data_IF_669169002449
#
_entry.id   IF_669169002449
#
_cell.length_a   1.000
_cell.length_b   1.000
_cell.length_c   1.000
_cell.angle_alpha   90.00
_cell.angle_beta   90.00
_cell.angle_gamma   90.00
#
_symmetry.space_group_name_H-M   'P 1'
#
loop_
_entity.id
_entity.type
_entity.pdbx_description
1 polymer ?
#
# COMPACT_ATOMS: atom_id res chain seq x y z
N UNK A 1 -8.93 3.96 13.52
CA UNK A 1 -7.97 4.97 14.64
C UNK A 1 -9.33 4.79 16.01
N UNK A 2 -8.87 4.82 16.36
CA UNK A 2 -9.38 5.13 18.01
C UNK A 2 -8.73 4.99 19.39
N UNK A 3 -9.67 5.54 20.37
CA UNK A 3 -8.95 4.66 21.82
C UNK A 3 -10.00 3.47 22.03
N UNK A 4 -8.40 2.78 22.83
CA UNK A 4 -8.89 1.21 23.96
C UNK A 4 -10.05 1.80 25.07
N UNK A 5 -11.75 1.68 25.06
CA UNK A 5 -12.46 1.64 25.85
C UNK A 5 -12.68 0.32 26.45
N UNK A 6 -12.37 -0.85 26.05
CA UNK A 6 -12.43 -2.22 26.79
C UNK A 6 -11.65 -2.69 26.34
N UNK A 7 -11.13 -4.22 27.12
CA UNK A 7 -10.14 -5.01 26.90
C UNK A 7 -10.77 -6.21 27.45
N UNK A 8 -10.61 -7.39 26.76
CA UNK A 8 -10.48 -8.43 26.79
C UNK A 8 -9.48 -9.37 28.16
N UNK A 9 -10.30 -10.81 28.04
CA UNK A 9 -9.64 -11.18 29.24
C UNK A 9 -7.88 -11.74 28.79
N UNK A 10 -7.46 -12.12 28.07
CA UNK A 10 -6.39 -12.79 27.59
C UNK A 10 -5.75 -11.86 26.51
N UNK A 11 -5.46 -10.69 26.72
CA UNK A 11 -4.81 -9.81 25.22
C UNK A 11 -3.07 -10.06 25.36
N UNK A 12 -2.43 -10.10 24.18
CA UNK A 12 -1.25 -9.61 23.57
C UNK A 12 -0.61 -8.92 24.00
N UNK A 13 0.48 -8.36 24.50
CA UNK A 13 1.29 -7.57 24.32
C UNK A 13 1.02 -6.93 23.24
N UNK A 14 1.07 -5.06 23.05
CA UNK A 14 1.44 -4.80 21.79
C UNK A 14 3.04 -4.69 21.12
N UNK A 15 3.13 -4.03 20.15
CA UNK A 15 4.59 -4.64 19.34
C UNK A 15 5.55 -3.26 20.17
N UNK A 16 5.63 -3.48 21.44
CA UNK A 16 6.55 -2.46 22.46
C UNK A 16 6.48 -3.15 23.61
N UNK A 17 5.86 -4.31 23.67
CA UNK A 17 6.38 -5.12 24.74
C UNK A 17 5.23 -4.90 25.44
N UNK A 18 4.67 -3.65 25.55
CA UNK A 18 3.78 -3.60 27.24
C UNK A 18 1.87 -4.02 26.68
N UNK A 19 1.41 -3.80 27.80
CA UNK A 19 0.14 -4.53 27.83
C UNK A 19 -0.69 -3.15 27.50
N UNK A 20 -1.92 -3.56 26.80
CA UNK A 20 -3.03 -2.45 26.24
C UNK A 20 -3.46 -1.99 27.20
N UNK A 21 -3.97 -0.67 27.40
CA UNK A 21 -4.48 0.01 28.59
C UNK A 21 -6.05 0.50 28.15
N UNK A 22 -6.87 0.72 28.71
CA UNK A 22 -7.66 1.96 28.51
C UNK A 22 -7.55 3.05 27.94
N UNK A 23 -7.93 3.90 27.25
CA UNK A 23 -7.37 4.83 26.73
C UNK A 23 -6.37 4.96 25.95
N UNK A 24 -5.71 4.22 25.58
CA UNK A 24 -4.78 3.67 24.35
C UNK A 24 -5.12 4.19 23.33
N UNK A 25 -4.53 4.92 22.68
CA UNK A 25 -4.75 5.61 21.62
C UNK A 25 -3.86 4.74 19.92
N UNK A 26 -4.77 3.58 19.49
CA UNK A 26 -4.33 2.91 18.45
C UNK A 26 -5.13 3.06 16.98
N UNK A 27 -4.29 2.33 15.89
CA UNK A 27 -5.11 2.28 14.80
C UNK A 27 -4.65 0.94 14.13
N UNK A 28 -5.25 0.32 13.51
CA UNK A 28 -5.24 -1.08 12.82
C UNK A 28 -6.42 -1.51 11.93
N UNK A 29 -6.15 -2.76 11.69
CA UNK A 29 -7.29 -3.36 10.70
C UNK A 29 -8.30 -4.45 11.14
N UNK A 30 -9.59 -3.58 10.65
CA UNK A 30 -10.39 -5.03 10.86
C UNK A 30 -11.22 -5.50 9.80
N UNK A 31 -11.87 -6.98 10.20
CA UNK A 31 -12.18 -7.43 9.00
C UNK A 31 -13.83 -6.61 8.27
N UNK A 32 -14.47 -6.02 8.66
CA UNK A 32 -15.29 -5.38 8.67
C UNK A 32 -15.91 -4.38 9.97
N UNK A 33 -17.14 -3.85 9.83
CA UNK A 33 -17.91 -2.91 10.51
C UNK A 33 -17.17 -1.20 11.08
N UNK A 34 -15.95 -0.85 10.45
CA UNK A 34 -15.03 0.36 10.57
C UNK A 34 -15.72 1.88 10.64
N UNK A 35 -16.94 1.20 9.76
CA UNK A 35 -18.44 2.54 9.95
C UNK A 35 -19.19 2.53 11.12
N UNK A 36 -18.38 2.56 12.48
CA UNK A 36 -18.99 2.63 13.43
C UNK A 36 -18.24 3.71 14.73
N UNK A 37 -18.93 3.75 15.98
CA UNK A 37 -18.42 4.84 16.60
C UNK A 37 -17.50 3.26 17.52
N UNK A 38 -17.82 2.12 18.07
CA UNK A 38 -16.90 0.81 18.31
C UNK A 38 -16.82 0.16 17.49
N UNK A 39 -15.77 -0.97 17.64
CA UNK A 39 -15.38 -1.79 16.54
C UNK A 39 -14.60 -2.67 17.47
N UNK A 40 -14.60 -4.22 17.73
CA UNK A 40 -14.14 -4.85 18.21
C UNK A 40 -12.83 -5.40 17.18
N UNK A 41 -11.62 -6.04 17.58
CA UNK A 41 -10.82 -6.09 16.86
C UNK A 41 -9.49 -6.75 17.68
N UNK A 42 -8.41 -7.02 16.88
CA UNK A 42 -7.82 -8.11 17.60
C UNK A 42 -6.91 -7.42 17.97
N UNK A 43 -5.92 -7.75 19.44
CA UNK A 43 -4.83 -6.81 19.80
C UNK A 43 -3.19 -6.91 19.02
N UNK A 44 -3.73 -8.35 18.43
CA UNK A 44 -2.40 -8.28 17.44
C UNK A 44 -2.19 -7.91 16.01
N UNK A 45 -3.32 -7.04 16.18
CA UNK A 45 -3.39 -6.10 14.55
C UNK A 45 -3.76 -4.96 14.29
N UNK A 46 -3.60 -4.56 16.02
CA UNK A 46 -3.04 -2.48 16.61
C UNK A 46 -2.00 -2.70 16.40
N UNK A 47 -1.70 -0.96 16.10
CA UNK A 47 -0.11 0.03 16.28
C UNK A 47 -0.51 0.71 17.28
N UNK A 48 0.39 0.79 18.02
CA UNK A 48 0.41 2.07 19.04
C UNK A 48 0.23 3.53 18.35
N UNK A 49 -0.07 4.27 18.50
CA UNK A 49 -0.59 5.50 17.49
C UNK A 49 0.62 6.20 17.75
N UNK A 50 1.56 6.79 17.09
CA UNK A 50 2.51 7.76 17.25
C UNK A 50 2.07 9.36 17.93
N UNK A 51 2.65 9.63 18.77
CA UNK A 51 2.44 10.92 19.54
C UNK A 51 1.52 12.40 18.83
N UNK A 52 2.34 12.58 17.64
CA UNK A 52 1.69 13.19 16.49
C UNK A 52 0.95 12.92 15.56
N UNK A 53 0.64 11.48 15.35
CA UNK A 53 -0.63 11.43 14.66
C UNK A 53 -1.93 11.79 14.99
N UNK A 54 -2.62 12.59 14.44
CA UNK A 54 -4.37 12.51 14.19
C UNK A 54 -5.06 11.16 14.06
N UNK A 55 -6.00 11.22 14.94
CA UNK A 55 -7.24 9.91 14.53
C UNK A 55 -7.36 9.61 12.94
N UNK A 56 -7.31 10.72 11.98
CA UNK A 56 -7.20 10.58 11.01
C UNK A 56 -6.12 10.02 9.99
N UNK A 57 -4.84 10.38 10.57
CA UNK A 57 -3.84 10.11 10.15
C UNK A 57 -3.81 8.12 10.66
N UNK A 58 -3.88 8.07 11.36
CA UNK A 58 -3.96 6.48 12.11
C UNK A 58 -5.24 5.77 11.22
N UNK A 59 -5.90 6.31 10.90
CA UNK A 59 -6.80 5.22 10.28
C UNK A 59 -6.70 5.32 8.31
N UNK A 60 -5.81 6.64 8.45
CA UNK A 60 -5.13 6.54 7.04
C UNK A 60 -4.13 6.00 6.48
N UNK A 61 -3.44 4.97 7.79
CA UNK A 61 -2.08 4.44 7.71
C UNK A 61 -2.03 2.90 7.81
N UNK A 62 -3.18 2.37 8.48
CA UNK A 62 -2.94 0.91 9.13
C UNK A 62 -3.13 -0.36 7.45
N UNK A 63 -4.06 0.07 6.51
CA UNK A 63 -4.43 -1.58 5.18
C UNK A 63 -3.28 -0.08 4.45
N UNK A 64 -3.02 0.52 3.81
CA UNK A 64 -2.35 0.83 3.04
C UNK A 64 -0.63 0.51 3.06
N UNK A 65 -0.13 0.83 4.58
CA UNK A 65 0.99 0.49 5.12
C UNK A 65 1.30 -1.00 4.42
N UNK A 66 0.51 -1.66 5.50
CA UNK A 66 0.21 -3.24 5.42
C UNK A 66 0.32 -3.67 4.02
N UNK A 67 -0.69 -3.53 3.61
CA UNK A 67 -0.65 -4.03 1.76
C UNK A 67 0.64 -3.61 1.52
N UNK A 68 1.14 -2.52 1.09
CA UNK A 68 2.37 -2.15 0.27
C UNK A 68 3.60 -2.72 1.18
N UNK A 69 3.77 -3.12 2.41
CA UNK A 69 4.78 -3.67 2.99
C UNK A 69 4.45 -5.83 2.66
N UNK A 70 3.21 -5.73 2.82
CA UNK A 70 3.37 -7.19 2.12
C UNK A 70 3.43 -7.36 1.18
N UNK A 71 3.20 -6.56 -0.13
CA UNK A 71 3.93 -6.87 -1.37
C UNK A 71 4.82 -6.76 -1.60
N UNK A 72 5.83 -5.43 -0.81
CA UNK A 72 7.25 -5.29 -1.31
C UNK A 72 8.33 -6.65 -0.76
N UNK A 73 7.77 -6.90 0.59
CA UNK A 73 8.63 -7.36 1.43
C UNK A 73 8.52 -8.87 1.70
N UNK A 74 7.41 -8.98 2.19
CA UNK A 74 6.98 -10.12 2.74
C UNK A 74 7.27 -11.19 1.54
N UNK A 75 6.31 -10.95 -0.01
CA UNK A 75 5.89 -11.56 -0.73
C UNK A 75 7.50 -11.15 -1.93
N UNK A 76 7.00 -10.00 -2.61
CA UNK A 76 8.46 -10.06 -3.45
C UNK A 76 10.15 -9.84 -2.95
N UNK A 77 9.88 -9.95 -1.51
CA UNK A 77 11.31 -9.87 -0.89
C UNK A 77 12.59 -8.82 -1.11
N UNK A 78 11.75 -7.51 -1.45
CA UNK A 78 12.10 -5.93 -2.57
C UNK A 78 13.48 -6.35 -1.45
N UNK A 79 15.40 -6.04 -2.19
CA UNK A 79 16.18 -5.90 -1.87
C UNK A 79 16.52 -4.56 -1.86
N UNK A 80 17.07 -4.11 -1.34
CA UNK A 80 18.10 -2.14 -1.49
C UNK A 80 18.64 -2.16 -2.70
N UNK A 81 18.38 -1.10 -2.79
CA UNK A 81 18.93 -0.72 -4.70
C UNK A 81 18.01 -1.41 -5.49
N UNK A 82 16.84 -2.05 -5.01
CA UNK A 82 16.18 -2.48 -6.65
C UNK A 82 15.70 -1.57 -7.35
N UNK A 83 15.22 -1.92 -8.94
CA UNK A 83 14.34 -0.63 -9.49
C UNK A 83 12.49 -1.61 -9.33
N UNK A 84 12.00 -0.34 -9.15
CA UNK A 84 10.52 -0.67 -8.29
C UNK A 84 9.42 -0.11 -9.35
N UNK A 85 8.67 -0.87 -10.22
CA UNK A 85 7.68 -0.16 -10.87
C UNK A 85 6.38 -0.13 -9.88
N UNK A 86 5.12 0.77 -10.14
CA UNK A 86 4.50 0.79 -9.06
C UNK A 86 2.93 1.78 -9.56
N UNK A 87 2.06 0.64 -9.83
CA UNK A 87 1.13 1.09 -10.59
C UNK A 87 -0.23 1.84 -9.80
N UNK A 88 -0.38 3.30 -10.42
CA UNK A 88 -1.45 4.05 -9.13
C UNK A 88 -1.01 4.66 -8.44
N UNK A 89 0.57 4.95 -8.44
CA UNK A 89 1.30 5.50 -7.63
C UNK A 89 0.90 7.00 -6.53
N UNK A 90 -0.29 7.35 -6.70
CA UNK A 90 -0.74 7.92 -5.88
C UNK A 90 -1.91 7.79 -5.27
N UNK A 91 -2.68 6.64 -5.47
CA UNK A 91 -3.47 5.61 -4.34
C UNK A 91 -2.80 5.68 -2.97
N UNK A 92 -3.91 5.09 -2.08
CA UNK A 92 -3.13 5.55 -0.79
C UNK A 92 -1.97 3.71 -0.95
N UNK A 93 -2.27 2.50 -1.22
CA UNK A 93 -1.07 1.70 -1.26
C UNK A 93 -0.07 2.07 -2.41
N UNK A 94 -0.12 2.92 -3.32
CA UNK A 94 0.76 3.48 -4.27
C UNK A 94 1.92 4.13 -3.42
N UNK A 95 1.07 5.18 -2.83
CA UNK A 95 1.48 6.33 -1.83
C UNK A 95 2.24 5.71 -0.71
N UNK A 96 2.24 4.48 -0.16
CA UNK A 96 2.88 3.64 1.16
C UNK A 96 3.95 3.52 0.44
N UNK A 97 3.77 2.31 -0.72
CA UNK A 97 4.84 1.57 -1.67
C UNK A 97 6.00 2.49 -1.95
N UNK A 98 5.79 3.89 -2.48
CA UNK A 98 7.44 4.64 -2.95
C UNK A 98 7.92 4.52 -1.31
N UNK A 99 6.61 5.28 -0.35
CA UNK A 99 7.87 6.00 0.25
C UNK A 99 8.37 4.24 1.29
N UNK A 100 8.29 3.50 1.43
CA UNK A 100 8.50 2.03 2.18
C UNK A 100 9.87 1.62 0.92
N UNK A 101 9.48 1.74 -0.58
CA UNK A 101 11.09 1.15 -1.55
C UNK A 101 11.97 2.31 -1.36
N UNK A 102 11.54 3.44 -1.08
CA UNK A 102 12.43 4.63 -1.25
C UNK A 102 13.19 4.37 0.53
N UNK A 103 13.14 4.13 1.36
CA UNK A 103 13.14 3.62 2.62
C UNK A 103 14.27 2.82 2.94
N UNK A 104 14.53 2.07 1.25
CA UNK A 104 14.94 0.81 1.16
C UNK A 104 16.15 1.58 0.01
N UNK A 105 16.03 2.59 0.15
CA UNK A 105 17.02 3.17 -1.34
C UNK A 105 16.59 2.67 -2.57
N UNK A 106 15.35 2.31 -3.01
CA UNK A 106 14.86 1.64 -4.25
C UNK A 106 15.11 2.76 -5.61
N UNK A 107 15.32 2.61 -6.57
CA UNK A 107 14.66 3.22 -7.56
C UNK A 107 13.25 3.35 -7.88
N UNK A 108 12.32 3.97 -7.75
CA UNK A 108 10.87 3.87 -8.13
C UNK A 108 10.69 4.78 -9.03
N UNK A 109 9.68 4.04 -10.27
CA UNK A 109 9.14 4.74 -10.54
C UNK A 109 7.31 3.84 -10.67
N UNK A 110 6.81 5.10 -11.34
CA UNK A 110 5.13 4.93 -10.90
C UNK A 110 4.61 5.40 -12.00
N UNK A 111 3.03 4.63 -12.10
CA UNK A 111 2.07 5.26 -13.33
C UNK A 111 0.93 5.79 -12.62
N UNK A 112 0.80 7.05 -13.26
CA UNK A 112 -0.22 7.34 -12.25
C UNK A 112 -1.53 8.30 -13.76
N UNK A 113 -2.74 8.94 -13.64
CA UNK A 113 -3.75 9.27 -14.45
C UNK A 113 -3.71 10.48 -14.93
N UNK A 114 -2.91 11.83 -14.23
CA UNK A 114 -3.11 13.18 -13.83
C UNK A 114 -1.48 13.53 -13.86
N UNK A 115 -1.46 14.32 -14.42
CA UNK A 115 -0.02 15.77 -14.10
C UNK A 115 -0.41 15.92 -12.08
N UNK A 116 -1.25 16.66 -11.91
CA UNK A 116 -1.04 16.91 -10.52
C UNK A 116 -0.55 15.30 -9.65
N UNK A 117 -1.69 13.93 -9.90
CA UNK A 117 -0.83 12.84 -9.28
C UNK A 117 0.74 12.50 -9.62
N UNK A 118 1.35 12.76 -11.07
CA UNK A 118 2.53 12.75 -11.16
C UNK A 118 3.85 13.53 -9.95
N UNK A 119 3.03 14.62 -10.10
CA UNK A 119 4.02 16.18 -9.08
C UNK A 119 3.21 15.53 -7.64
N UNK A 120 2.22 14.78 -7.24
CA UNK A 120 2.16 14.24 -5.56
C UNK A 120 3.72 12.81 -5.34
N UNK A 121 3.68 11.90 -6.12
CA UNK A 121 4.08 10.48 -6.42
C UNK A 121 6.02 11.21 -6.16
N UNK A 122 6.48 12.39 -7.29
CA UNK A 122 7.83 12.96 -7.08
C UNK A 122 7.96 13.51 -6.06
N UNK A 123 7.21 14.46 -5.17
CA UNK A 123 7.26 15.07 -4.14
C UNK A 123 7.40 13.62 -2.82
N UNK A 124 6.68 12.29 -3.24
CA UNK A 124 7.08 11.03 -1.99
C UNK A 124 8.09 11.20 -2.31
N UNK A 125 8.87 11.05 -3.35
CA UNK A 125 10.16 10.45 -3.69
C UNK A 125 10.48 9.78 -4.31
N UNK A 126 9.66 9.33 -5.44
CA UNK A 126 9.61 8.09 -6.62
C UNK A 126 10.55 9.19 -7.74
N UNK A 127 11.30 8.18 -8.13
CA UNK A 127 12.31 8.32 -8.74
C UNK A 127 11.37 8.94 -10.96
N UNK A 128 10.71 8.66 -11.06
CA UNK A 128 10.00 9.12 -12.28
C UNK A 128 8.50 8.69 -12.06
N UNK A 129 7.77 9.53 -12.10
CA UNK A 129 6.08 9.42 -12.60
C UNK A 129 5.37 9.56 -13.86
N UNK A 130 4.55 8.37 -14.39
CA UNK A 130 4.50 8.55 -15.70
C UNK A 130 2.87 8.69 -15.42
N UNK A 131 2.45 9.75 -16.80
CA UNK A 131 1.24 9.76 -16.71
C UNK A 131 0.42 8.93 -18.24
N UNK A 132 0.20 7.98 -17.41
CA UNK A 132 -0.19 6.84 -18.70
C UNK A 132 -1.13 7.04 -19.42
N UNK A 133 -1.94 8.51 -19.48
CA UNK A 133 -2.59 9.01 -20.73
C UNK A 133 -1.40 9.63 -21.50
N UNK A 134 -0.21 10.12 -21.60
CA UNK A 134 0.57 10.77 -22.68
C UNK A 134 1.64 9.53 -22.40
N UNK A 135 2.19 8.72 -22.04
CA UNK A 135 2.80 8.13 -21.81
C UNK A 135 3.02 6.39 -21.93
N UNK A 136 3.18 5.38 -22.63
CA UNK A 136 3.48 4.08 -22.60
C UNK A 136 4.90 3.86 -21.65
N UNK A 137 4.38 3.19 -20.45
CA UNK A 137 5.68 2.45 -19.63
C UNK A 137 6.20 1.89 -20.05
N UNK A 138 5.72 1.21 -21.25
CA UNK A 138 6.67 -0.40 -21.63
C UNK A 138 7.70 0.80 -22.76
N UNK A 139 7.35 1.55 -23.64
CA UNK A 139 8.26 2.39 -24.50
C UNK A 139 9.05 2.82 -23.42
N UNK A 140 8.49 3.70 -22.43
CA UNK A 140 9.60 4.32 -21.55
C UNK A 140 10.53 3.75 -21.28
N UNK A 141 10.00 2.58 -20.49
CA UNK A 141 10.78 1.41 -19.52
C UNK A 141 11.97 1.14 -20.33
N UNK A 142 11.78 0.74 -21.71
CA UNK A 142 12.98 0.18 -23.00
C UNK A 142 13.84 1.11 -22.65
N UNK A 143 13.62 2.32 -22.91
CA UNK A 143 14.72 3.50 -23.04
C UNK A 143 15.09 4.19 -21.68
N UNK A 144 14.60 3.96 -20.64
CA UNK A 144 14.79 4.36 -18.96
C UNK A 144 15.54 3.20 -18.16
N UNK A 145 14.93 2.47 -18.26
CA UNK A 145 15.59 1.10 -17.12
C UNK A 145 15.42 -0.15 -18.55
N UNK A 146 16.57 -0.11 -19.21
CA UNK A 146 16.51 -1.64 -20.17
C UNK A 146 17.27 -2.72 -19.13
N UNK A 147 17.17 -2.83 -18.54
CA UNK A 147 17.34 -4.30 -17.08
C UNK A 147 16.07 -4.07 -16.71
N UNK A 148 14.99 -3.47 -16.65
CA UNK A 148 13.74 -3.76 -16.18
C UNK A 148 13.79 -3.74 -14.96
N UNK A 149 12.57 -3.92 -14.66
CA UNK A 149 11.62 -4.03 -13.25
C UNK A 149 11.84 -5.15 -12.06
N UNK A 150 12.86 -5.30 -11.08
CA UNK A 150 13.19 -5.85 -9.89
C UNK A 150 11.69 -6.75 -9.77
N UNK A 151 10.62 -5.71 -9.33
CA UNK A 151 9.43 -5.76 -8.39
C UNK A 151 8.64 -4.71 -9.01
N UNK A 152 7.27 -5.71 -9.70
CA UNK A 152 6.25 -4.83 -9.70
C UNK A 152 5.27 -4.92 -9.14
N UNK A 153 4.53 -3.88 -8.21
CA UNK A 153 3.26 -3.75 -7.70
C UNK A 153 2.16 -3.15 -8.28
N UNK A 154 1.19 -4.61 -8.90
CA UNK A 154 0.09 -4.02 -9.96
C UNK A 154 -1.45 -4.35 -9.30
N UNK A 155 -1.87 -3.08 -9.23
CA UNK A 155 -3.44 -2.93 -8.63
C UNK A 155 -4.34 -2.52 -10.19
N UNK A 156 -3.88 -2.51 -11.24
CA UNK A 156 -4.40 -2.30 -12.54
C UNK A 156 -4.64 -3.51 -13.66
N UNK A 157 -3.89 -4.78 -13.27
CA UNK A 157 -3.85 -6.06 -13.98
C UNK A 157 -4.64 -6.12 -15.46
N UNK A 158 -5.39 -6.92 -16.17
CA UNK A 158 -6.61 -7.03 -17.10
C UNK A 158 -4.54 -7.16 -18.06
N UNK A 159 -4.61 -5.82 -19.54
CA UNK A 159 -3.96 -6.46 -20.20
C UNK A 159 -2.44 -5.54 -19.84
N UNK A 160 -2.59 -4.79 -18.06
CA UNK A 160 -1.37 -4.68 -17.69
C UNK A 160 0.11 -5.61 -17.22
N UNK A 161 -0.83 -6.77 -17.39
CA UNK A 161 0.29 -8.14 -17.31
C UNK A 161 1.11 -8.50 -18.40
N UNK A 162 0.43 -8.53 -19.66
CA UNK A 162 1.31 -8.67 -20.40
C UNK A 162 2.74 -7.61 -20.64
N UNK A 163 2.19 -6.10 -20.24
CA UNK A 163 3.11 -5.13 -20.24
C UNK A 163 3.79 -5.34 -18.96
N UNK A 164 3.33 -5.94 -17.78
CA UNK A 164 4.72 -5.87 -16.84
C UNK A 164 5.65 -7.14 -17.10
N UNK A 165 5.28 -8.64 -18.17
CA UNK A 165 6.10 -9.55 -18.09
C UNK A 165 7.14 -8.88 -19.01
N UNK A 166 6.80 -7.37 -20.21
CA UNK A 166 7.65 -7.26 -20.99
C UNK A 166 8.55 -5.86 -20.31
N UNK A 167 8.66 -5.67 -19.29
CA UNK A 167 9.29 -4.60 -18.40
C UNK A 167 9.70 -4.78 -17.34
N UNK A 168 9.57 -6.72 -17.16
CA UNK A 168 10.04 -7.07 -15.62
C UNK A 168 11.67 -7.10 -16.05
N UNK A 169 12.41 -7.70 -14.82
CA UNK A 169 13.59 -7.61 -14.65
C UNK A 169 13.97 -8.97 -14.90
N UNK A 170 15.11 -9.46 -15.30
CA UNK A 170 15.42 -11.03 -15.12
C UNK A 170 14.95 -11.47 -13.51
N UNK A 171 14.68 -12.71 -13.54
CA UNK A 171 14.64 -13.04 -11.85
C UNK A 171 13.03 -12.34 -11.23
N UNK A 172 12.94 -10.80 -12.09
CA UNK A 172 11.43 -9.79 -11.36
C UNK A 172 9.80 -10.44 -10.87
N UNK A 173 9.74 -9.84 -9.52
CA UNK A 173 8.70 -10.20 -9.21
C UNK A 173 7.07 -9.03 -9.74
N UNK A 174 6.39 -9.81 -9.75
CA UNK A 174 4.65 -9.08 -10.10
C UNK A 174 4.30 -9.84 -9.21
N UNK A 175 3.36 -8.76 -8.58
CA UNK A 175 2.56 -8.47 -7.07
C UNK A 175 1.20 -8.12 -7.54
N UNK A 176 -0.09 -8.38 -7.94
CA UNK A 176 -1.30 -8.15 -8.02
C UNK A 176 -2.10 -8.35 -7.09
N UNK A 177 -2.35 -6.96 -7.15
CA UNK A 177 -3.16 -6.83 -5.61
C UNK A 177 -4.75 -6.40 -5.65
N UNK A 178 -4.72 -6.02 -7.55
CA UNK A 178 -6.33 -5.61 -7.61
C UNK A 178 -6.72 -5.91 -9.58
N UNK A 179 -7.92 -5.53 -9.53
CA UNK A 179 -8.00 -6.23 -11.05
C UNK A 179 -8.81 -4.41 -11.84
N UNK A 180 -8.61 -3.30 -11.69
CA UNK A 180 -9.18 -1.88 -11.67
C UNK A 180 -8.68 -2.08 -13.17
N UNK A 181 -8.20 -2.77 -13.85
CA UNK A 181 -8.30 -2.54 -15.55
C UNK A 181 -8.71 -3.73 -16.02
N UNK A 182 -9.11 -4.53 -15.25
CA UNK A 182 -10.03 -5.80 -16.11
C UNK A 182 -9.49 -6.91 -15.27
N UNK A 183 -10.37 -7.76 -15.23
CA UNK A 183 -9.92 -9.65 -14.57
C UNK A 183 -9.35 -10.41 -15.98
N UNK A 184 -8.89 -10.66 -17.28
CA UNK A 184 -9.07 -11.17 -17.78
C UNK A 184 -7.33 -10.59 -18.98
N UNK A 185 -6.77 -11.42 -19.17
CA UNK A 185 -5.56 -10.80 -19.87
C UNK A 185 -5.81 -11.73 -21.08
N UNK A 186 -5.71 -10.91 -22.40
CA UNK A 186 -5.99 -11.68 -23.89
C UNK A 186 -5.11 -12.63 -24.30
N UNK A 187 -3.30 -11.66 -24.20
CA UNK A 187 -2.40 -12.37 -24.18
C UNK A 187 -0.99 -12.74 -23.12
N UNK A 188 -0.53 -13.34 -22.91
CA UNK A 188 0.18 -13.57 -22.04
C UNK A 188 1.59 -14.22 -22.31
N UNK A 189 2.83 -13.61 -22.82
CA UNK A 189 4.14 -14.48 -23.64
C UNK A 189 4.84 -15.48 -22.71
N UNK A 190 3.82 -16.82 -22.43
CA UNK A 190 4.69 -17.70 -21.85
C UNK A 190 6.08 -18.05 -22.05
N UNK A 191 7.15 -17.73 -23.14
CA UNK A 191 7.55 -17.57 -23.32
C UNK A 191 9.07 -17.13 -22.43
N UNK A 192 8.59 -15.42 -22.61
CA UNK A 192 9.22 -14.57 -21.81
C UNK A 192 9.19 -14.80 -20.11
N UNK A 193 8.05 -15.07 -20.14
CA UNK A 193 7.73 -15.81 -18.30
C UNK A 193 8.93 -16.95 -18.09
N UNK A 194 9.48 -17.83 -18.93
CA UNK A 194 10.40 -18.61 -18.57
C UNK A 194 11.54 -17.88 -19.01
N UNK A 195 12.01 -17.08 -20.26
CA UNK A 195 13.01 -16.86 -20.55
C UNK A 195 13.69 -15.60 -19.07
N UNK A 196 12.73 -14.60 -18.97
CA UNK A 196 13.12 -13.99 -17.62
C UNK A 196 12.92 -15.04 -16.07
N UNK A 197 12.52 -15.83 -16.02
CA UNK A 197 12.03 -16.52 -14.66
C UNK A 197 11.54 -16.02 -14.28
N UNK A 198 10.08 -15.35 -14.44
CA UNK A 198 9.60 -14.16 -13.56
C UNK A 198 8.78 -15.02 -12.37
N UNK A 199 8.64 -14.95 -11.28
CA UNK A 199 7.78 -14.99 -10.26
C UNK A 199 6.52 -14.12 -10.47
N UNK A 200 4.97 -14.38 -10.35
CA UNK A 200 3.76 -13.71 -10.25
C UNK A 200 2.90 -14.41 -9.24
N UNK A 201 2.81 -13.52 -8.49
CA UNK A 201 2.09 -13.58 -7.08
C UNK A 201 0.69 -13.17 -7.24
N UNK A 202 0.04 -13.19 -6.88
CA UNK A 202 -1.52 -12.45 -6.25
C UNK A 202 -1.52 -12.39 -4.82
N UNK A 203 -2.29 -11.57 -4.28
CA UNK A 203 -2.27 -11.23 -2.82
C UNK A 203 -3.97 -10.08 -2.52
N UNK A 204 -4.12 -10.62 -1.51
CA UNK A 204 -5.06 -10.06 -0.76
C UNK A 204 -5.12 -10.07 0.62
N UNK A 205 -5.05 -8.88 1.47
CA UNK A 205 -4.68 -8.94 2.98
C UNK A 205 -6.36 -9.19 3.56
N UNK A 206 -7.29 -9.19 3.46
CA UNK A 206 -8.65 -8.83 3.56
C UNK A 206 -8.97 -10.63 3.91
N UNK A 207 -8.50 -11.38 3.59
CA UNK A 207 -9.30 -13.12 3.69
C UNK A 207 -7.77 -13.39 4.72
N UNK A 208 -6.95 -12.84 4.78
CA UNK A 208 -5.54 -13.73 5.58
C UNK A 208 -6.23 -13.80 7.11
N UNK A 209 -5.71 -15.10 7.70
CA UNK A 209 -5.75 -15.61 8.73
C UNK A 209 -5.54 -14.54 10.16
N UNK A 210 -5.92 -13.88 11.13
CA UNK A 210 -5.56 -13.10 12.37
C UNK A 210 -4.05 -13.23 12.72
N UNK A 211 -3.69 -14.70 12.68
CA UNK A 211 -2.09 -14.44 12.92
C UNK A 211 -1.42 -14.11 11.73
N UNK A 212 -1.21 -14.51 10.64
CA UNK A 212 -0.83 -13.85 9.38
C UNK A 212 -0.37 -12.11 9.48
N UNK A 213 -1.99 -11.58 9.71
CA UNK A 213 -2.38 -9.89 10.22
C UNK A 213 -1.14 -9.85 11.40
N UNK A 214 -1.39 -10.41 12.45
CA UNK A 214 -0.57 -9.72 13.42
C UNK A 214 0.65 -10.20 13.59
N UNK A 215 1.49 -10.85 12.68
CA UNK A 215 2.80 -11.32 12.40
C UNK A 215 3.35 -9.87 11.24
N UNK A 216 2.74 -9.59 10.21
CA UNK A 216 2.59 -8.77 9.37
C UNK A 216 2.62 -7.37 10.30
N UNK A 217 1.93 -7.16 11.65
CA UNK A 217 1.85 -6.01 12.24
C UNK A 217 3.32 -5.81 12.75
N UNK A 218 3.45 -6.66 13.72
CA UNK A 218 5.03 -6.96 14.02
C UNK A 218 6.05 -6.87 13.32
N UNK A 219 6.25 -7.42 11.83
CA UNK A 219 7.46 -7.30 10.76
C UNK A 219 7.72 -5.81 10.36
N UNK A 220 6.44 -5.17 10.13
CA UNK A 220 6.26 -4.11 9.88
C UNK A 220 7.01 -2.97 11.07
N UNK A 221 6.41 -3.48 12.32
CA UNK A 221 6.41 -2.55 13.37
C UNK A 221 8.15 -2.64 13.42
N UNK A 222 8.45 -3.69 13.55
CA UNK A 222 10.50 -3.59 13.74
C UNK A 222 10.72 -3.15 12.52
N UNK A 223 10.58 -3.44 11.18
CA UNK A 223 11.32 -2.78 10.04
C UNK A 223 11.20 -1.09 10.06
N UNK A 224 9.90 -0.73 10.09
CA UNK A 224 9.29 0.67 9.97
C UNK A 224 8.71 1.47 10.64
N UNK A 225 8.25 0.97 11.83
CA UNK A 225 7.41 2.21 13.26
C UNK A 225 8.33 3.02 13.59
N UNK A 226 9.53 2.99 13.92
CA UNK A 226 10.52 4.21 14.23
C UNK A 226 10.46 4.70 12.88
N UNK A 227 10.42 5.10 11.57
CA UNK A 227 9.85 5.47 10.52
C UNK A 227 8.71 6.31 10.49
N UNK A 228 7.50 6.00 10.77
CA UNK A 228 6.49 6.73 11.19
C UNK A 228 6.64 7.60 12.53
N UNK A 229 7.27 7.25 13.53
CA UNK A 229 7.27 8.06 14.87
C UNK A 229 8.38 9.33 14.47
N UNK A 230 9.03 8.99 13.50
CA UNK A 230 10.59 10.50 12.76
C UNK A 230 9.61 11.44 11.75
N UNK A 231 8.41 10.44 11.59
CA UNK A 231 7.54 11.21 10.27
C UNK A 231 8.23 11.01 8.80
N UNK A 232 9.57 10.15 8.97
CA UNK A 232 9.86 9.71 7.74
C UNK A 232 9.45 9.06 6.78
N UNK A 233 8.12 8.52 7.14
CA UNK A 233 7.00 7.79 6.49
C UNK A 233 5.89 8.59 6.80
N UNK A 234 4.53 8.52 6.17
CA UNK A 234 3.17 8.99 6.68
C UNK A 234 2.08 8.49 5.67
N UNK A 235 0.82 8.50 6.86
CA UNK A 235 0.19 8.42 5.51
C UNK A 235 -0.38 9.69 4.63
N UNK A 236 -0.77 9.55 3.40
CA UNK A 236 -1.23 10.40 2.52
C UNK A 236 -2.75 10.66 2.65
N UNK A 237 -2.89 12.10 3.53
CA UNK A 237 -4.68 12.18 3.40
C UNK A 237 -5.28 13.00 2.44
N UNK A 238 -5.99 12.79 1.66
CA UNK A 238 -6.59 13.57 0.60
C UNK A 238 -7.55 14.47 1.38
N UNK A 239 -8.52 13.58 2.18
CA UNK A 239 -9.71 14.54 2.50
C UNK A 239 -10.52 13.90 3.84
N UNK A 240 -10.66 14.44 4.53
CA UNK A 240 -11.78 13.77 5.48
C UNK A 240 -13.56 14.31 5.07
N UNK A 241 -14.07 13.34 5.64
CA UNK A 241 -15.59 13.54 5.59
C UNK A 241 -16.12 13.17 7.12
N UNK A 242 -17.66 13.84 7.33
CA UNK A 242 -18.12 13.39 8.03
C UNK A 242 -18.66 12.16 7.52
N UNK A 243 -19.43 11.33 8.15
CA UNK A 243 -19.55 9.91 7.86
C UNK A 243 -20.63 9.92 7.55
N UNK A 244 -21.58 10.83 7.90
CA UNK A 244 -22.84 11.40 6.94
C UNK A 244 -22.80 11.49 5.52
N UNK A 245 -21.41 11.90 5.67
CA UNK A 245 -20.96 12.26 3.92
C UNK A 245 -20.85 11.07 3.33
N UNK A 246 -20.45 10.15 3.85
CA UNK A 246 -20.21 8.68 3.21
C UNK A 246 -19.82 8.89 1.61
N UNK A 247 -21.65 8.81 1.09
CA UNK A 247 -21.35 8.56 -0.47
C UNK A 247 -20.46 9.75 -1.09
N UNK A 248 -20.99 11.05 -0.46
CA UNK A 248 -19.62 11.90 -1.12
C UNK A 248 -18.18 11.65 -1.50
N UNK A 249 -17.83 11.03 -0.16
CA UNK A 249 -16.26 10.28 -0.06
C UNK A 249 -16.26 9.35 -1.23
N UNK A 250 -17.28 8.31 -1.45
CA UNK A 250 -17.24 6.98 -1.96
C UNK A 250 -17.49 8.07 -4.23
N UNK A 251 -17.94 8.65 -4.47
CA UNK A 251 -18.21 8.95 -5.63
C UNK A 251 -16.90 10.13 -5.85
N UNK A 252 -16.27 10.74 -5.18
CA UNK A 252 -14.73 11.14 -5.27
C UNK A 252 -13.84 10.10 -5.17
N UNK A 253 -13.55 8.92 -4.94
CA UNK A 253 -12.94 7.96 -5.33
C UNK A 253 -13.37 7.05 -6.46
N UNK A 254 -14.61 6.38 -6.87
CA UNK A 254 -15.36 6.21 -7.79
C UNK A 254 -14.46 7.20 -8.92
N UNK A 255 -14.76 8.33 -8.97
CA UNK A 255 -14.24 9.25 -9.70
C UNK A 255 -12.43 9.53 -10.03
N UNK A 256 -12.21 8.62 -9.16
CA UNK A 256 -10.41 8.67 -9.33
C UNK A 256 -9.78 10.13 -9.06
N UNK A 257 -10.75 10.66 -8.28
CA UNK A 257 -9.77 11.92 -8.32
C UNK A 257 -9.38 11.95 -7.06
N UNK A 258 -9.24 11.00 -6.05
CA UNK A 258 -8.28 11.52 -4.86
C UNK A 258 -6.44 10.60 -4.93
N UNK A 259 -5.76 11.83 -3.88
CA UNK A 259 -4.52 11.54 -3.61
C UNK A 259 -4.04 10.88 -2.78
N UNK A 260 -4.07 9.31 -2.06
CA UNK A 260 -3.56 8.98 -0.65
C UNK A 260 -5.43 8.86 -0.50
N UNK A 261 -5.77 8.24 0.50
CA UNK A 261 -7.05 7.88 1.50
C UNK A 261 -7.76 9.39 1.88
N UNK A 262 -8.77 8.74 1.57
CA UNK A 262 -10.40 9.70 2.08
C UNK A 262 -10.42 9.06 3.68
N UNK A 263 -11.09 9.67 4.77
CA UNK A 263 -11.31 9.28 6.05
C UNK A 263 -12.88 9.64 6.24
N UNK A 264 -13.90 8.97 6.75
CA UNK A 264 -14.79 9.84 7.70
C UNK A 264 -14.12 9.44 8.82
N UNK A 265 -15.10 10.30 9.33
CA UNK A 265 -15.12 10.93 10.87
C UNK A 265 -16.36 10.66 11.33
N UNK A 266 -15.92 9.56 12.42
CA UNK A 266 -17.44 9.04 12.81
C UNK A 266 -17.47 9.75 14.28
N UNK A 267 -18.28 10.58 14.53
CA UNK A 267 -18.43 10.97 15.80
C UNK A 267 -19.89 10.82 16.67
#
# INVERSE_FOLDING_TARGET
SGEIVQCGEAIANNHQGKAWQIGDRVFGLVAGGGYAQYVKVKAGQLFCMPEQFTFEQGAACAEVFLTAYQSLFSIAKLASNSKVLIHAGASGVGSAAIQLAKARQCHVTVTVGSEAKAKACLALGADSALNYQKTDFVTWSKENIPAGFDVIVDVVSGEYLAKNINVAALDGHLVTLSMLGGRYCSQVDIAKLLAKRLTLSASTLRNRSDDYKAQLVASFCSDFYADLVKGRIKPILDSVYPWQQVEQAHEKMAQNKNIGKLVLLVT
#
